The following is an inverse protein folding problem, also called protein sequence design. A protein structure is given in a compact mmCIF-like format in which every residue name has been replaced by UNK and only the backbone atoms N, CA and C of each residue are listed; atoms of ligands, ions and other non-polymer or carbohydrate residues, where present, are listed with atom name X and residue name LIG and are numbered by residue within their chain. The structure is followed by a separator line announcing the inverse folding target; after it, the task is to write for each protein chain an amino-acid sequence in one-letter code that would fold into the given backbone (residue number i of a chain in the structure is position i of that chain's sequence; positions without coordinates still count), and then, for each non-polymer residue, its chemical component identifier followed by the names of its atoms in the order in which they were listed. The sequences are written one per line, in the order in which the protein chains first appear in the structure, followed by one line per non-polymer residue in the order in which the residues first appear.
data_IF_436503436205
#
_entry.id   IF_436503436205
#
_cell.length_a   1.000
_cell.length_b   1.000
_cell.length_c   1.000
_cell.angle_alpha   90.00
_cell.angle_beta   90.00
_cell.angle_gamma   90.00
#
_symmetry.space_group_name_H-M   'P 1'
#
loop_
_entity.id
_entity.type
_entity.pdbx_description
1 polymer ?
#
# COMPACT_ATOMS: atom_id res chain seq x y z
N UNK A 1 35.81 -12.03 18.45
CA UNK A 1 34.95 -11.66 17.70
C UNK A 1 33.64 -11.87 17.86
N UNK A 2 32.64 -11.76 18.04
CA UNK A 2 30.76 -11.47 18.31
C UNK A 2 30.59 -10.58 17.30
N UNK A 3 29.56 -12.02 15.75
CA UNK A 3 29.17 -11.02 15.13
C UNK A 3 27.79 -10.87 15.47
N UNK A 4 27.62 -9.68 15.51
CA UNK A 4 26.70 -8.89 15.72
C UNK A 4 25.78 -9.17 14.48
N UNK A 5 24.74 -10.20 14.80
CA UNK A 5 23.71 -9.91 13.68
C UNK A 5 22.85 -9.13 14.19
N UNK A 6 22.61 -7.94 13.10
CA UNK A 6 21.99 -6.81 12.40
C UNK A 6 20.35 -7.31 12.19
N UNK A 7 19.52 -7.27 13.39
CA UNK A 7 18.23 -7.38 13.04
C UNK A 7 17.75 -5.85 12.17
N UNK A 8 17.99 -6.26 11.11
CA UNK A 8 17.41 -5.50 10.27
C UNK A 8 15.72 -5.77 9.82
N UNK A 9 15.06 -5.75 10.32
CA UNK A 9 13.32 -5.47 10.28
C UNK A 9 13.08 -4.44 9.82
N UNK A 10 13.00 -4.28 8.67
CA UNK A 10 12.87 -3.82 7.15
C UNK A 10 11.20 -4.07 6.88
N UNK A 11 10.57 -3.61 7.59
CA UNK A 11 9.40 -3.28 7.11
C UNK A 11 8.76 -2.59 5.92
N UNK A 12 8.94 -3.68 4.54
CA UNK A 12 8.24 -3.10 3.77
C UNK A 12 6.80 -2.21 3.25
N UNK A 13 6.68 -1.31 2.91
CA UNK A 13 5.48 -0.81 3.21
C UNK A 13 5.16 -0.28 1.47
N UNK A 14 4.05 -0.55 1.18
CA UNK A 14 3.80 -1.17 -0.40
C UNK A 14 2.65 0.20 -0.73
N UNK A 15 2.38 0.71 -1.76
CA UNK A 15 1.90 1.87 -2.43
C UNK A 15 -0.01 1.85 -1.95
N UNK A 16 -0.15 2.65 -1.74
CA UNK A 16 -1.77 2.95 -1.81
C UNK A 16 -2.47 2.92 -3.03
N UNK A 17 -3.33 2.30 -3.46
CA UNK A 17 -4.27 2.42 -4.47
C UNK A 17 -4.89 3.58 -4.68
N UNK A 18 -4.97 4.32 -5.94
CA UNK A 18 -6.58 5.20 -6.35
C UNK A 18 -7.45 4.76 -6.11
N UNK A 19 -8.31 4.79 -5.22
CA UNK A 19 -9.70 4.51 -5.43
C UNK A 19 -10.37 5.47 -6.76
N UNK A 20 -10.22 5.39 -7.74
CA UNK A 20 -11.16 6.26 -9.12
C UNK A 20 -12.64 5.17 -8.88
N UNK A 21 -13.39 6.16 -8.80
CA UNK A 21 -14.84 6.01 -8.98
C UNK A 21 -15.23 5.95 -7.94
N UNK A 22 -16.48 6.71 -7.05
CA UNK A 22 -17.46 6.46 -6.53
C UNK A 22 -18.32 7.12 -7.52
N UNK A 23 -19.21 6.30 -8.23
CA UNK A 23 -20.61 6.41 -8.20
C UNK A 23 -21.32 6.76 -7.07
N UNK A 24 -21.98 7.59 -6.78
CA UNK A 24 -22.98 7.86 -5.42
C UNK A 24 -23.98 7.06 -5.89
N UNK A 25 -24.76 5.77 -5.62
CA UNK A 25 -25.78 5.21 -6.16
C UNK A 25 -26.50 5.93 -4.61
N UNK A 26 -27.75 6.47 -4.73
CA UNK A 26 -28.80 7.60 -3.73
C UNK A 26 -29.69 6.14 -3.67
N UNK A 27 -29.70 5.33 -2.26
CA UNK A 27 -30.74 4.66 -2.14
C UNK A 27 -32.35 5.51 -2.04
N UNK A 28 -32.75 5.80 -3.07
CA UNK A 28 -34.41 6.12 -2.53
C UNK A 28 -34.82 5.19 -1.60
N UNK A 29 -35.73 5.17 -0.55
CA UNK A 29 -36.61 4.66 0.03
C UNK A 29 -35.85 3.69 0.63
N UNK A 30 -35.89 3.66 2.33
CA UNK A 30 -35.95 2.50 3.14
C UNK A 30 -36.54 3.09 4.36
N UNK A 31 -37.59 2.10 4.91
CA UNK A 31 -38.32 2.50 5.37
C UNK A 31 -37.65 1.89 7.33
N UNK A 32 -38.27 2.79 8.44
CA UNK A 32 -37.90 3.01 9.75
C UNK A 32 -38.01 1.33 10.06
N UNK A 33 -37.61 0.26 10.11
CA UNK A 33 -37.51 -0.94 10.73
C UNK A 33 -36.44 -1.59 11.55
N UNK A 34 -36.49 -2.04 12.81
CA UNK A 34 -36.09 -1.74 13.82
C UNK A 34 -34.36 -2.03 13.70
N UNK A 35 -33.83 -1.71 14.65
CA UNK A 35 -32.10 -1.98 14.79
C UNK A 35 -31.75 -3.75 15.19
N UNK A 36 -31.28 -4.47 14.50
CA UNK A 36 -31.06 -6.32 15.04
C UNK A 36 -30.35 -5.74 16.41
N UNK A 37 -30.58 -6.88 17.47
CA UNK A 37 -29.82 -7.22 18.42
C UNK A 37 -28.53 -7.18 18.21
N UNK A 38 -26.88 -6.84 18.86
CA UNK A 38 -25.90 -7.00 19.27
C UNK A 38 -25.40 -8.09 18.90
N UNK A 39 -25.30 -8.42 17.25
CA UNK A 39 -24.41 -10.32 17.25
C UNK A 39 -22.78 -9.63 17.68
N UNK A 40 -22.83 -10.46 18.66
CA UNK A 40 -21.31 -10.52 19.22
C UNK A 40 -20.17 -11.31 17.82
N UNK A 41 -19.43 -10.08 17.33
CA UNK A 41 -18.60 -9.93 16.58
C UNK A 41 -17.25 -11.33 16.81
N UNK A 42 -16.86 -12.44 16.54
CA UNK A 42 -16.25 -12.88 17.14
C UNK A 42 -15.03 -12.35 16.77
N UNK A 43 -14.15 -12.25 17.83
CA UNK A 43 -12.66 -11.45 17.41
C UNK A 43 -11.69 -12.59 17.14
N UNK A 44 -11.30 -12.50 15.91
CA UNK A 44 -10.31 -13.59 14.87
C UNK A 44 -9.24 -12.75 15.17
N UNK A 45 -7.91 -13.93 15.66
CA UNK A 45 -6.87 -13.21 16.55
C UNK A 45 -5.77 -13.26 14.97
N UNK A 46 -4.53 -12.66 14.65
CA UNK A 46 -4.47 -12.24 13.62
C UNK A 46 -2.33 -12.06 13.75
N UNK A 47 -2.36 -12.86 12.44
CA UNK A 47 -0.71 -12.76 12.08
C UNK A 47 -0.28 -10.92 12.07
N UNK A 48 1.23 -11.00 11.96
CA UNK A 48 1.48 -10.15 11.62
C UNK A 48 1.22 -9.88 10.34
N UNK A 49 0.09 -8.78 9.96
CA UNK A 49 0.09 -8.48 8.40
C UNK A 49 0.95 -7.37 7.72
N UNK A 50 1.56 -8.04 6.56
CA UNK A 50 2.19 -7.41 5.60
C UNK A 50 1.95 -6.14 5.02
N UNK A 51 0.41 -6.35 4.34
CA UNK A 51 -0.57 -5.51 3.59
C UNK A 51 -2.03 -5.43 3.55
N UNK A 52 -2.50 -4.40 3.63
CA UNK A 52 -3.81 -4.56 3.46
C UNK A 52 -4.72 -3.94 2.51
N UNK A 53 -5.38 -4.54 1.53
CA UNK A 53 -5.98 -3.30 0.32
C UNK A 53 -7.73 -3.52 -0.24
N UNK A 54 -8.26 -2.62 -0.12
CA UNK A 54 -9.48 -3.04 -0.97
C UNK A 54 -9.52 -3.44 -1.95
N UNK A 55 -10.44 -4.69 -2.47
CA UNK A 55 -10.43 -5.04 -3.46
C UNK A 55 -12.11 -4.59 -3.70
N UNK A 56 -12.47 -3.95 -4.62
CA UNK A 56 -13.94 -3.51 -4.30
C UNK A 56 -14.74 -2.75 -3.19
N UNK A 57 -16.15 -2.52 -3.35
CA UNK A 57 -16.45 -1.92 -2.22
C UNK A 57 -16.51 -2.93 -0.55
N UNK A 58 -16.89 -4.21 -0.90
CA UNK A 58 -16.96 -4.97 -0.22
C UNK A 58 -16.01 -5.92 0.57
N UNK A 59 -14.62 -6.07 0.04
CA UNK A 59 -13.52 -6.70 0.36
C UNK A 59 -12.21 -5.71 0.51
N UNK A 60 -11.46 -7.13 1.79
CA UNK A 60 -10.52 -6.45 2.21
C UNK A 60 -9.31 -7.78 2.38
N UNK A 61 -8.30 -7.75 1.01
CA UNK A 61 -7.31 -8.28 0.95
C UNK A 61 -6.19 -8.74 1.89
N UNK A 62 -6.22 -8.99 2.70
CA UNK A 62 -4.49 -8.88 3.82
C UNK A 62 -3.93 -10.33 2.95
N UNK A 63 -2.40 -9.53 3.30
CA UNK A 63 -1.53 -10.59 2.73
C UNK A 63 -0.45 -10.60 4.32
N UNK A 64 -0.23 -11.93 4.74
CA UNK A 64 0.83 -12.17 5.98
C UNK A 64 2.38 -12.32 6.05
N UNK A 65 2.95 -12.50 6.63
CA UNK A 65 4.53 -12.02 6.25
C UNK A 65 4.87 -14.02 5.79
N UNK A 66 3.94 -14.79 5.76
CA UNK A 66 4.24 -16.08 5.40
C UNK A 66 3.56 -16.62 4.60
N UNK A 67 3.70 -15.02 3.39
CA UNK A 67 3.28 -15.52 1.95
C UNK A 67 1.56 -16.13 2.33
N UNK A 68 0.84 -15.93 2.81
CA UNK A 68 -0.49 -16.22 3.19
C UNK A 68 -1.51 -14.73 2.56
N UNK A 69 -2.62 -15.12 2.23
CA UNK A 69 -3.36 -14.33 1.38
C UNK A 69 -4.93 -14.58 2.62
N UNK A 70 -5.40 -13.58 2.96
CA UNK A 70 -7.12 -13.58 3.34
C UNK A 70 -7.79 -12.83 2.54
N UNK A 71 -8.45 -12.95 2.28
CA UNK A 71 -9.45 -12.04 1.54
C UNK A 71 -10.74 -12.37 2.54
N UNK A 72 -10.97 -11.03 3.61
CA UNK A 72 -11.64 -10.81 4.23
C UNK A 72 -13.16 -10.03 3.22
N UNK A 73 -14.60 -10.05 3.39
CA UNK A 73 -15.49 -9.76 3.36
C UNK A 73 -15.68 -9.13 4.04
N UNK A 74 -16.56 -7.80 3.66
CA UNK A 74 -17.61 -7.03 4.98
C UNK A 74 -18.40 -7.74 5.80
N UNK A 75 -18.93 -8.70 4.85
CA UNK A 75 -20.04 -10.03 5.73
C UNK A 75 -18.51 -11.05 6.31
N UNK A 76 -17.99 -10.83 6.66
CA UNK A 76 -16.51 -11.88 7.45
C UNK A 76 -16.27 -13.13 7.12
N UNK A 77 -17.01 -13.20 6.04
CA UNK A 77 -16.76 -15.06 5.13
C UNK A 77 -14.83 -14.60 4.75
N UNK A 78 -14.17 -15.45 5.00
CA UNK A 78 -12.74 -15.79 5.08
C UNK A 78 -12.14 -16.41 3.80
N UNK A 79 -11.91 -15.92 2.55
CA UNK A 79 -11.03 -17.15 1.72
C UNK A 79 -9.68 -16.85 1.97
N UNK A 80 -9.26 -18.12 2.48
CA UNK A 80 -7.74 -18.12 2.27
C UNK A 80 -7.21 -18.70 1.41
N UNK A 81 -5.86 -18.53 0.91
CA UNK A 81 -5.08 -18.83 -0.29
C UNK A 81 -3.69 -18.56 0.12
N UNK A 82 -2.80 -19.74 -0.03
CA UNK A 82 -1.59 -19.28 0.09
C UNK A 82 -0.29 -19.48 -0.49
N UNK A 83 0.33 -18.43 -1.09
CA UNK A 83 1.70 -18.79 -2.31
C UNK A 83 2.49 -19.93 -1.94
N UNK A 84 2.62 -20.65 -3.36
CA UNK A 84 3.35 -21.61 -3.37
C UNK A 84 4.35 -22.12 -2.52
N UNK A 85 5.45 -21.02 -2.91
CA UNK A 85 6.86 -21.29 -2.72
C UNK A 85 8.35 -20.31 -2.02
N UNK A 86 7.58 -19.05 -1.29
CA UNK A 86 8.18 -17.84 -0.59
C UNK A 86 7.99 -17.03 0.08
N UNK A 87 8.64 -15.78 0.71
CA UNK A 87 8.05 -14.46 1.45
C UNK A 87 7.25 -13.51 0.01
N UNK A 88 6.20 -13.16 1.09
CA UNK A 88 5.72 -12.10 -0.15
C UNK A 88 6.77 -10.62 -0.07
N UNK A 89 8.10 -10.29 -0.76
CA UNK A 89 8.52 -8.84 -0.80
C UNK A 89 7.32 -7.64 -1.20
N UNK A 90 6.24 -7.98 -2.24
CA UNK A 90 5.56 -7.00 -2.43
C UNK A 90 4.21 -7.19 -3.22
N UNK A 91 3.12 -6.97 -2.70
CA UNK A 91 1.48 -7.02 -2.60
C UNK A 91 1.43 -5.67 -3.59
N UNK A 92 0.54 -5.80 -4.97
CA UNK A 92 0.17 -4.53 -5.70
C UNK A 92 -1.58 -5.46 -5.99
N UNK A 93 -2.45 -4.27 -5.88
CA UNK A 93 -3.68 -4.48 -6.74
C UNK A 93 -3.82 -3.85 -7.99
N UNK A 94 -4.63 -4.42 -8.50
CA UNK A 94 -5.20 -3.74 -10.24
C UNK A 94 -6.15 -3.99 -10.16
N UNK A 95 -6.90 -2.75 -9.74
CA UNK A 95 -8.56 -2.92 -8.80
C UNK A 95 -9.18 -2.97 -10.41
N UNK A 96 -8.99 -2.25 -11.82
CA UNK A 96 -10.04 -2.65 -12.70
C UNK A 96 -10.10 -4.01 -13.56
N UNK A 97 -9.16 -5.11 -12.71
CA UNK A 97 -8.93 -6.25 -13.55
C UNK A 97 -9.15 -7.28 -12.06
N UNK A 98 -9.36 -7.10 -11.45
CA UNK A 98 -10.03 -7.91 -9.83
C UNK A 98 -8.77 -8.79 -9.97
N UNK A 99 -7.34 -8.28 -9.49
CA UNK A 99 -6.29 -9.25 -9.72
C UNK A 99 -5.41 -8.49 -8.77
N UNK A 100 -4.71 -9.17 -7.61
CA UNK A 100 -3.68 -8.83 -7.25
C UNK A 100 -2.08 -9.83 -7.80
N UNK A 101 -1.33 -8.75 -7.62
CA UNK A 101 0.12 -9.11 -8.62
C UNK A 101 1.28 -9.24 -7.25
N UNK A 102 1.90 -9.60 -7.37
CA UNK A 102 2.78 -10.17 -6.29
C UNK A 102 4.44 -10.30 -6.51
N UNK A 103 5.19 -10.02 -5.61
CA UNK A 103 6.53 -9.85 -6.13
C UNK A 103 7.26 -10.71 -4.86
N UNK A 104 7.33 -11.43 -5.06
CA UNK A 104 8.23 -12.95 -4.11
C UNK A 104 9.70 -12.67 -3.41
N UNK A 105 10.08 -13.01 -2.50
CA UNK A 105 11.51 -12.89 -2.22
C UNK A 105 12.37 -12.95 -2.97
N UNK A 106 12.30 -14.33 -3.88
CA UNK A 106 13.28 -14.63 -5.14
C UNK A 106 13.13 -13.73 -6.32
N UNK A 107 11.77 -12.47 -6.30
CA UNK A 107 12.29 -11.84 -7.42
C UNK A 107 10.81 -12.29 -8.33
N UNK A 108 9.88 -13.22 -8.55
CA UNK A 108 9.14 -13.83 -9.09
C UNK A 108 7.95 -12.66 -9.32
N UNK A 109 6.96 -12.69 -10.31
CA UNK A 109 5.62 -11.85 -10.26
C UNK A 109 4.36 -12.79 -10.59
N UNK A 110 4.24 -12.96 -9.42
CA UNK A 110 2.89 -13.97 -9.60
C UNK A 110 1.40 -13.13 -10.01
N UNK A 111 0.27 -13.31 -10.42
CA UNK A 111 -0.38 -13.06 -10.23
C UNK A 111 -2.11 -13.82 -9.34
N UNK A 112 -2.85 -13.29 -9.04
CA UNK A 112 -4.23 -13.82 -8.49
C UNK A 112 -5.35 -13.21 -9.52
N UNK A 113 -6.27 -13.86 -9.59
CA UNK A 113 -7.74 -13.40 -10.15
C UNK A 113 -8.69 -13.53 -9.26
N UNK A 114 -9.48 -12.88 -8.68
CA UNK A 114 -10.49 -12.80 -7.44
C UNK A 114 -11.91 -13.30 -8.19
N UNK A 115 -12.32 -13.11 -9.30
CA UNK A 115 -13.55 -13.51 -10.14
C UNK A 115 -13.40 -14.74 -11.16
N UNK A 116 -12.16 -15.65 -10.67
CA UNK A 116 -12.39 -17.18 -11.40
C UNK A 116 -11.28 -18.04 -9.68
N UNK A 117 -12.43 -19.17 -10.02
CA UNK A 117 -11.64 -20.03 -9.09
C UNK A 117 -10.65 -20.69 -9.97
N UNK A 118 -9.25 -20.02 -9.40
CA UNK A 118 -7.86 -20.44 -10.39
C UNK A 118 -6.66 -20.12 -9.01
N UNK A 119 -5.51 -20.72 -8.73
CA UNK A 119 -4.77 -20.41 -7.99
C UNK A 119 -3.93 -19.45 -8.53
N UNK A 120 -2.58 -18.88 -7.89
CA UNK A 120 -1.39 -18.35 -8.10
C UNK A 120 -0.88 -18.78 -9.82
N UNK A 121 -1.38 -17.90 -10.92
CA UNK A 121 -0.39 -17.54 -11.87
C UNK A 121 1.16 -17.21 -11.81
N UNK A 122 2.35 -17.62 -11.97
CA UNK A 122 3.53 -17.09 -12.07
C UNK A 122 3.64 -16.51 -13.97
N UNK A 123 4.04 -15.35 -13.72
CA UNK A 123 3.69 -14.29 -14.74
C UNK A 123 4.87 -14.35 -15.86
N UNK A 124 6.07 -14.77 -14.85
CA UNK A 124 7.46 -14.85 -15.54
C UNK A 124 8.25 -16.18 -15.86
N UNK A 125 8.90 -16.00 -16.88
CA UNK A 125 9.89 -17.73 -16.93
C UNK A 125 10.90 -17.38 -16.03
N UNK A 126 11.41 -16.09 -15.98
CA UNK A 126 12.26 -16.43 -14.87
C UNK A 126 12.40 -15.00 -14.02
N UNK A 127 12.84 -15.38 -12.59
CA UNK A 127 13.15 -13.98 -11.50
C UNK A 127 13.25 -12.65 -12.44
N UNK A 128 12.52 -11.71 -12.09
CA UNK A 128 12.17 -10.35 -13.58
C UNK A 128 13.45 -9.48 -12.25
N UNK A 129 13.09 -9.87 -10.64
CA UNK A 129 13.30 -8.50 -10.12
C UNK A 129 14.37 -8.95 -9.10
N UNK A 130 15.62 -8.04 -8.91
CA UNK A 130 16.65 -8.66 -7.78
C UNK A 130 16.27 -8.08 -6.67
N UNK A 131 15.40 -8.39 -5.38
CA UNK A 131 15.21 -7.93 -4.46
C UNK A 131 14.61 -6.48 -4.32
N UNK A 132 13.62 -6.72 -5.04
CA UNK A 132 12.68 -5.45 -5.35
C UNK A 132 12.15 -5.08 -3.68
N UNK A 133 12.43 -3.41 -3.22
CA UNK A 133 12.01 -3.22 -1.93
C UNK A 133 11.75 -2.47 -1.61
N UNK A 134 10.93 -1.78 -2.78
CA UNK A 134 9.53 -1.18 -2.93
C UNK A 134 8.66 -1.46 -4.27
N UNK A 135 7.58 -1.44 -4.21
CA UNK A 135 6.83 -1.69 -5.32
C UNK A 135 5.18 -0.63 -5.73
N UNK A 136 5.31 -0.71 -6.70
CA UNK A 136 3.22 -0.13 -6.97
C UNK A 136 3.41 -0.26 -8.08
N UNK A 137 2.23 0.28 -8.40
CA UNK A 137 1.58 0.50 -9.53
C UNK A 137 1.46 2.11 -10.04
N UNK A 138 1.38 2.08 -10.61
CA UNK A 138 1.93 3.68 -11.06
C UNK A 138 0.73 4.36 -11.88
N UNK A 139 0.76 5.54 -12.23
CA UNK A 139 -0.26 6.44 -13.07
C UNK A 139 -0.76 5.52 -14.30
N UNK A 140 0.40 5.49 -15.36
CA UNK A 140 0.09 4.44 -16.28
C UNK A 140 0.24 3.03 -16.57
N UNK A 141 0.00 2.97 -15.32
CA UNK A 141 -0.23 1.36 -15.20
C UNK A 141 1.02 0.87 -15.65
N UNK A 142 1.92 1.01 -15.32
CA UNK A 142 3.19 0.18 -15.51
C UNK A 142 3.51 -0.20 -13.09
N UNK A 143 4.31 -0.88 -13.32
CA UNK A 143 4.77 -1.35 -12.14
C UNK A 143 5.94 -0.70 -12.39
N UNK A 144 6.14 -0.36 -10.86
CA UNK A 144 7.32 0.49 -10.64
C UNK A 144 8.01 -0.35 -9.39
N UNK A 145 9.54 -0.44 -9.49
CA UNK A 145 10.25 -1.13 -8.31
C UNK A 145 11.18 -0.07 -8.53
N UNK A 146 11.26 0.03 -6.67
CA UNK A 146 13.15 0.55 -6.35
C UNK A 146 13.69 -1.29 -5.73
N UNK A 147 14.85 -1.69 -6.23
CA UNK A 147 15.68 -3.03 -6.30
C UNK A 147 16.88 -2.02 -5.33
N UNK A 148 17.64 -3.81 -5.14
CA UNK A 148 18.68 -3.44 -3.73
C UNK A 148 19.56 -2.96 -4.16
N UNK A 149 19.89 -2.20 -5.70
CA UNK A 149 20.63 -1.65 -5.89
C UNK A 149 20.65 -0.17 -6.16
N UNK A 150 19.55 -0.11 -5.83
CA UNK A 150 19.04 1.29 -5.56
C UNK A 150 18.54 2.39 -6.98
N UNK A 151 17.94 1.45 -7.49
CA UNK A 151 17.60 1.79 -9.00
C UNK A 151 16.09 1.25 -8.83
N UNK A 152 15.39 2.30 -9.65
CA UNK A 152 14.03 2.35 -9.85
C UNK A 152 13.94 1.93 -11.27
N UNK A 153 13.23 0.72 -11.54
CA UNK A 153 12.30 0.21 -12.77
C UNK A 153 10.93 0.38 -13.17
N UNK A 154 10.86 0.39 -14.29
CA UNK A 154 9.75 0.04 -14.73
C UNK A 154 9.27 -0.60 -15.55
N UNK A 155 8.27 -1.40 -15.71
CA UNK A 155 7.70 -2.68 -15.93
C UNK A 155 6.47 -2.74 -16.90
N UNK A 156 6.31 -3.01 -18.17
CA UNK A 156 4.91 -2.98 -18.39
C UNK A 156 4.28 -4.39 -17.64
N UNK A 157 3.29 -4.72 -17.36
CA UNK A 157 2.20 -5.71 -16.93
C UNK A 157 1.94 -6.34 -18.16
N UNK A 158 1.87 -5.79 -18.97
CA UNK A 158 0.93 -7.20 -20.56
C UNK A 158 2.26 -7.18 -21.35
N UNK A 159 3.58 -6.67 -21.27
CA UNK A 159 4.49 -7.48 -22.17
C UNK A 159 5.62 -7.42 -21.16
N UNK A 160 5.46 -7.54 -20.08
CA UNK A 160 6.58 -7.80 -19.00
C UNK A 160 8.17 -7.17 -19.96
N UNK A 161 8.46 -6.22 -20.36
CA UNK A 161 9.29 -5.83 -20.57
C UNK A 161 9.32 -4.79 -19.07
N UNK A 162 11.19 -4.89 -18.88
CA UNK A 162 11.28 -3.69 -17.52
C UNK A 162 12.43 -2.85 -18.38
N UNK A 163 12.84 -1.57 -17.84
CA UNK A 163 13.93 -1.00 -18.14
C UNK A 163 14.16 -0.43 -16.82
N UNK A 164 15.00 0.49 -16.70
CA UNK A 164 15.59 1.65 -15.41
C UNK A 164 15.30 2.80 -16.15
N UNK A 165 14.69 3.78 -14.80
CA UNK A 165 14.03 5.08 -15.48
C UNK A 165 15.02 5.83 -14.43
N UNK A 166 15.70 7.06 -15.14
CA UNK A 166 16.19 8.11 -13.94
C UNK A 166 17.48 7.52 -13.29
N UNK A 167 18.21 8.38 -12.62
CA UNK A 167 19.63 7.72 -12.50
C UNK A 167 19.35 7.10 -10.81
N UNK A 168 20.60 6.29 -10.80
CA UNK A 168 20.74 5.53 -9.72
C UNK A 168 20.14 6.63 -8.13
N UNK A 169 20.25 6.46 -6.58
CA UNK A 169 19.88 6.95 -6.02
C UNK A 169 18.79 6.72 -4.74
N UNK A 170 18.02 5.72 -4.94
CA UNK A 170 16.63 5.47 -4.39
C UNK A 170 16.46 4.91 -3.46
N UNK A 171 18.28 3.96 -2.67
CA UNK A 171 18.21 3.06 -1.51
C UNK A 171 18.07 4.03 -0.51
N UNK A 172 17.52 5.27 -0.08
CA UNK A 172 17.07 6.04 0.67
C UNK A 172 15.50 6.03 1.06
N UNK A 173 15.09 5.50 -0.24
CA UNK A 173 13.18 5.34 0.24
C UNK A 173 12.86 4.80 0.87
N UNK A 174 11.79 5.35 1.53
CA UNK A 174 11.51 4.60 2.76
C UNK A 174 9.61 4.63 2.06
N UNK A 175 9.35 5.53 1.77
CA UNK A 175 7.92 5.20 1.44
C UNK A 175 7.87 5.46 -0.24
N UNK A 176 6.88 4.99 -0.76
CA UNK A 176 7.12 5.10 -2.51
C UNK A 176 5.66 4.79 -3.19
N UNK A 177 4.97 6.22 -3.27
CA UNK A 177 3.08 5.87 -3.22
C UNK A 177 3.17 6.66 -4.91
N UNK A 178 2.13 6.25 -5.34
CA UNK A 178 1.78 7.13 -6.67
C UNK A 178 0.28 8.15 -6.22
N UNK A 179 0.53 9.21 -6.94
CA UNK A 179 -0.67 10.28 -6.81
C UNK A 179 -0.52 10.69 -7.81
N UNK A 180 -1.76 11.08 -8.34
CA UNK A 180 -2.37 11.61 -9.17
C UNK A 180 -1.72 11.36 -10.71
N UNK A 181 -0.72 12.39 -11.36
CA UNK A 181 -0.03 11.79 -12.15
C UNK A 181 1.20 11.33 -12.23
N UNK A 182 1.82 11.33 -11.15
CA UNK A 182 3.07 11.27 -10.78
C UNK A 182 3.46 10.11 -9.83
N UNK A 183 4.77 9.92 -9.20
CA UNK A 183 5.35 9.13 -7.90
C UNK A 183 5.82 10.10 -7.27
N UNK A 184 6.05 9.63 -5.56
CA UNK A 184 6.01 10.31 -4.62
C UNK A 184 7.07 9.01 -3.95
N UNK A 185 8.23 9.83 -3.62
CA UNK A 185 9.11 9.05 -2.42
C UNK A 185 9.23 10.09 -1.13
N UNK A 186 9.71 8.93 -0.04
CA UNK A 186 9.67 10.47 1.55
C UNK A 186 11.10 9.31 1.21
N UNK A 187 11.53 10.04 1.66
CA UNK A 187 13.39 9.54 2.26
C UNK A 187 13.29 9.22 3.62
N UNK A 188 14.68 8.31 4.20
CA UNK A 188 14.43 8.33 5.46
C UNK A 188 15.16 9.44 6.36
N UNK A 189 15.54 10.45 5.49
CA UNK A 189 16.15 11.85 6.00
C UNK A 189 14.88 12.90 6.54
N UNK A 190 13.77 12.15 5.72
CA UNK A 190 12.43 12.70 5.99
C UNK A 190 11.99 14.15 4.85
N UNK A 191 13.07 14.02 2.88
CA UNK A 191 12.45 14.68 2.57
C UNK A 191 11.33 13.80 1.52
N UNK A 192 10.60 14.22 0.73
CA UNK A 192 9.52 14.44 0.03
C UNK A 192 9.87 14.13 -1.63
N UNK A 193 10.01 13.64 -2.51
CA UNK A 193 10.22 14.15 -3.88
C UNK A 193 9.04 14.02 -4.34
N UNK A 194 8.81 14.28 -5.76
CA UNK A 194 8.23 14.20 -6.64
C UNK A 194 9.08 13.58 -7.80
N UNK A 195 8.19 12.35 -8.65
CA UNK A 195 8.76 11.95 -9.48
C UNK A 195 8.42 11.91 -10.58
N UNK A 196 9.08 11.84 -11.99
CA UNK A 196 8.30 12.18 -13.22
C UNK A 196 8.23 10.45 -13.97
N UNK A 197 7.19 9.49 -13.57
CA UNK A 197 7.14 8.37 -14.11
C UNK A 197 7.54 7.49 -15.48
N UNK A 198 7.74 8.48 -15.91
CA UNK A 198 8.70 8.60 -17.95
C UNK A 198 10.26 8.29 -17.75
N UNK A 199 10.90 9.84 -16.83
CA UNK A 199 11.99 10.08 -17.23
C UNK A 199 12.38 9.53 -15.50
N UNK A 200 11.98 9.10 -14.90
CA UNK A 200 12.54 9.18 -13.53
C UNK A 200 13.59 10.61 -12.81
N UNK A 201 13.23 11.80 -13.57
CA UNK A 201 13.59 12.78 -12.60
C UNK A 201 12.90 13.21 -11.55
N UNK A 202 13.32 13.75 -10.75
CA UNK A 202 13.30 14.43 -9.30
C UNK A 202 13.16 15.90 -8.99
N UNK A 203 12.05 16.01 -7.76
CA UNK A 203 12.40 17.36 -7.54
C UNK A 203 12.04 17.45 -6.09
N UNK A 204 11.96 17.77 -5.14
CA UNK A 204 12.03 18.14 -3.37
C UNK A 204 10.95 18.52 -3.44
N UNK A 205 9.63 17.81 -3.19
CA UNK A 205 8.77 18.71 -2.65
C UNK A 205 8.30 18.75 -1.25
N UNK A 206 7.98 20.13 -0.75
CA UNK A 206 7.99 20.45 0.70
C UNK A 206 9.49 20.64 1.50
N UNK A 207 9.19 21.32 2.99
CA UNK A 207 10.16 21.34 3.70
C UNK A 207 11.25 19.76 4.14
N UNK A 208 12.35 20.10 4.03
CA UNK A 208 13.22 19.29 4.39
C UNK A 208 13.09 18.73 5.68
N UNK A 209 13.07 17.11 6.19
CA UNK A 209 13.33 16.43 7.84
C UNK A 209 12.10 16.73 8.07
N UNK A 210 11.33 17.26 7.64
CA UNK A 210 9.42 17.39 7.96
C UNK A 210 8.70 15.98 7.90
N UNK A 211 9.19 15.11 7.06
CA UNK A 211 9.03 13.85 6.80
C UNK A 211 9.33 12.77 7.98
N UNK A 212 10.28 12.94 8.58
CA UNK A 212 11.52 12.27 9.17
C UNK A 212 10.32 10.87 10.41
N UNK A 213 9.38 11.44 10.77
CA UNK A 213 8.68 10.72 11.10
C UNK A 213 7.67 10.15 10.92
N UNK A 214 6.97 9.86 9.37
CA UNK A 214 6.57 9.61 8.71
C UNK A 214 6.35 7.76 8.82
N UNK A 215 5.82 6.96 9.24
CA UNK A 215 5.19 5.56 9.68
C UNK A 215 4.61 5.10 7.75
N UNK A 216 3.59 5.68 7.64
CA UNK A 216 2.50 5.30 6.53
C UNK A 216 2.26 6.72 5.54
N UNK A 217 2.72 6.59 4.50
CA UNK A 217 2.27 7.37 3.56
C UNK A 217 1.13 6.92 2.37
N UNK A 218 0.16 7.56 2.16
CA UNK A 218 -1.34 7.20 1.45
C UNK A 218 -1.32 8.11 0.28
N UNK A 219 -1.89 8.38 -0.13
CA UNK A 219 -2.65 8.79 -1.39
C UNK A 219 -3.88 9.31 -1.53
N UNK A 220 -4.25 10.26 -1.64
CA UNK A 220 -6.18 10.60 -2.23
C UNK A 220 -5.43 12.19 -3.52
N UNK A 221 -5.96 11.51 -4.95
CA UNK A 221 -6.11 12.21 -5.66
C UNK A 221 -4.90 13.76 -5.68
N UNK A 222 -5.02 14.70 -5.35
CA UNK A 222 -3.68 15.88 -5.37
C UNK A 222 -3.47 15.69 -3.74
N UNK A 223 -3.13 15.08 -2.56
CA UNK A 223 -3.16 15.51 -1.18
C UNK A 223 -2.38 14.19 -1.22
N UNK A 224 -1.23 13.69 -0.71
CA UNK A 224 -0.39 13.18 0.30
C UNK A 224 -0.92 12.93 1.64
N UNK A 225 -1.50 12.08 2.24
CA UNK A 225 -1.82 11.81 3.39
C UNK A 225 -0.42 11.29 3.89
N UNK A 226 0.66 11.77 5.20
CA UNK A 226 1.00 10.99 6.37
C UNK A 226 0.67 10.58 8.22
N UNK A 227 1.32 9.34 8.24
CA UNK A 227 0.69 9.23 9.44
C UNK A 227 2.30 8.83 10.13
N UNK A 228 2.23 9.42 11.30
CA UNK A 228 3.52 10.07 12.04
C UNK A 228 3.43 9.30 13.29
N UNK A 229 4.50 8.64 13.77
CA UNK A 229 5.11 8.21 15.43
C UNK A 229 4.27 8.66 16.51
N UNK A 230 4.02 10.07 16.26
CA UNK A 230 3.85 10.20 17.84
C UNK A 230 2.16 10.60 17.34
N UNK A 231 1.32 9.78 16.44
CA UNK A 231 0.37 9.77 16.70
C UNK A 231 -0.44 11.14 15.30
N UNK A 232 0.32 11.96 15.01
CA UNK A 232 -0.31 12.64 13.88
C UNK A 232 -0.65 12.67 12.72
N UNK A 233 -1.96 12.50 12.14
CA UNK A 233 -1.93 12.97 10.71
C UNK A 233 -1.87 14.49 10.21
N UNK A 234 -1.02 14.38 9.20
CA UNK A 234 -0.78 15.25 8.08
C UNK A 234 -1.18 15.02 6.73
N UNK A 235 -1.33 16.20 6.00
CA UNK A 235 -1.59 16.23 4.36
C UNK A 235 -0.91 17.17 4.05
N UNK A 236 0.23 17.13 2.75
CA UNK A 236 0.73 17.64 1.85
C UNK A 236 -0.08 17.82 0.35
N UNK A 237 -0.11 18.93 0.22
CA UNK A 237 -0.90 19.17 -0.76
C UNK A 237 0.03 18.95 -2.12
N UNK A 238 -0.06 18.45 -3.51
CA UNK A 238 0.88 18.19 -4.13
C UNK A 238 0.50 19.12 -5.49
N UNK A 239 1.06 19.81 -6.64
CA UNK A 239 3.05 19.24 -6.45
C UNK A 239 3.07 20.27 -5.45
N UNK A 240 2.67 21.60 -4.82
CA UNK A 240 3.37 22.49 -3.84
C UNK A 240 3.99 22.62 -2.65
N UNK A 241 3.90 21.03 -2.02
CA UNK A 241 4.52 20.86 -1.13
C UNK A 241 3.94 21.74 0.22
N UNK A 242 2.64 21.79 0.55
CA UNK A 242 2.30 22.96 1.51
C UNK A 242 1.37 21.81 2.43
N UNK A 243 1.90 21.20 3.27
CA UNK A 243 2.33 20.35 4.59
C UNK A 243 0.87 21.20 5.37
N UNK A 244 0.32 20.58 6.03
CA UNK A 244 -0.57 21.17 8.02
C UNK A 244 -0.94 19.64 8.38
N UNK A 245 -0.71 19.62 9.49
CA UNK A 245 -1.72 18.71 10.52
C UNK A 245 -3.31 18.72 10.38
N UNK A 246 -3.58 17.21 10.14
CA UNK A 246 -5.23 17.41 9.86
C UNK A 246 -5.73 17.12 11.69
N UNK A 247 -4.82 16.37 12.59
CA UNK A 247 -5.39 15.81 13.67
C UNK A 247 -4.26 15.42 14.11
N UNK A 248 -4.06 14.85 15.82
CA UNK A 248 -3.51 14.18 16.54
C UNK A 248 -4.54 12.68 17.48
N UNK A 249 -4.35 11.72 16.83
CA UNK A 249 -5.13 10.42 17.25
C UNK A 249 -4.80 9.30 18.10
N UNK A 250 -4.53 8.82 19.79
CA UNK A 250 -3.76 7.66 19.73
C UNK A 250 -3.88 6.41 19.22
N UNK A 251 -5.18 5.78 18.16
CA UNK A 251 -5.17 5.01 17.02
C UNK A 251 -4.55 5.14 16.17
N UNK A 252 -3.49 6.55 15.90
CA UNK A 252 -2.20 6.40 14.63
C UNK A 252 -1.16 5.62 15.17
N UNK A 253 -1.03 5.63 16.61
CA UNK A 253 0.64 5.47 17.24
C UNK A 253 0.95 3.99 16.78
N UNK A 254 0.05 3.10 17.27
CA UNK A 254 -0.28 1.47 17.12
C UNK A 254 -0.45 1.22 15.62
N UNK A 255 -0.94 2.18 14.42
CA UNK A 255 -1.31 1.27 13.14
C UNK A 255 -0.05 0.88 12.63
N UNK A 256 -0.25 -0.63 12.06
CA UNK A 256 0.42 -1.72 11.86
C UNK A 256 0.01 -1.15 9.70
N UNK A 257 -1.10 -1.45 9.70
CA UNK A 257 -1.07 -0.95 8.29
C UNK A 257 -2.48 0.23 8.15
N UNK A 258 -2.38 1.08 7.14
CA UNK A 258 -3.38 1.92 6.29
C UNK A 258 -3.91 1.93 5.33
N UNK A 259 -5.07 2.29 5.12
CA UNK A 259 -5.40 2.73 3.58
C UNK A 259 -6.78 3.97 3.84
N UNK A 260 -6.66 4.34 2.47
CA UNK A 260 -7.91 5.22 2.59
C UNK A 260 -9.04 5.12 1.95
N UNK A 261 -10.41 5.59 2.10
CA UNK A 261 -11.49 4.89 1.87
C UNK A 261 -12.08 6.34 1.66
N UNK A 262 -12.27 7.46 0.43
CA UNK A 262 -12.96 8.71 0.72
C UNK A 262 -12.18 9.49 1.67
N UNK A 263 -12.65 10.30 2.22
CA UNK A 263 -11.71 10.66 3.41
C UNK A 263 -11.59 10.15 4.96
N UNK A 264 -11.79 8.69 4.78
CA UNK A 264 -11.94 7.74 6.47
C UNK A 264 -10.50 6.97 6.13
N UNK A 265 -9.77 7.21 7.21
CA UNK A 265 -8.33 6.26 7.36
C UNK A 265 -8.97 4.47 7.95
N UNK A 266 -8.96 3.71 7.05
CA UNK A 266 -8.85 2.40 7.91
C UNK A 266 -7.59 2.28 8.31
N UNK A 267 -7.64 1.65 9.51
CA UNK A 267 -6.27 1.27 10.20
C UNK A 267 -6.15 0.07 10.71
N UNK A 268 -5.22 -0.78 10.49
CA UNK A 268 -5.41 -1.83 11.02
C UNK A 268 -4.46 -1.93 12.13
N UNK A 269 -4.44 -2.15 13.54
CA UNK A 269 -3.15 -2.08 14.67
C UNK A 269 -2.38 -2.81 14.59
N UNK A 270 -1.35 -3.66 15.65
CA UNK A 270 -0.98 -4.22 16.11
C UNK A 270 -1.22 -5.40 16.75
N UNK A 271 -2.93 -5.44 17.08
CA UNK A 271 -3.84 -6.13 17.97
C UNK A 271 -4.30 -6.59 16.34
N UNK A 272 -4.16 -6.78 15.27
CA UNK A 272 -5.09 -6.47 14.05
C UNK A 272 -6.34 -6.45 14.24
N UNK A 273 -6.86 -5.30 15.08
CA UNK A 273 -8.27 -4.88 15.31
C UNK A 273 -8.28 -3.72 13.94
N UNK A 274 -9.03 -3.64 13.06
CA UNK A 274 -9.93 -2.74 12.13
C UNK A 274 -10.52 -1.62 12.73
N UNK A 275 -9.78 -0.45 12.25
CA UNK A 275 -10.24 0.84 13.26
C UNK A 275 -10.80 1.22 11.78
N UNK A 276 -11.67 2.34 12.42
CA UNK A 276 -11.92 3.57 11.18
C UNK A 276 -11.69 5.28 11.89
N UNK A 277 -10.93 5.75 11.19
CA UNK A 277 -10.67 7.12 11.53
C UNK A 277 -11.74 8.06 10.38
N UNK A 278 -12.91 9.15 10.34
CA UNK A 278 -13.30 10.00 9.87
C UNK A 278 -12.05 11.04 9.76
N UNK A 279 -12.00 11.59 8.81
CA UNK A 279 -11.09 13.20 8.36
C UNK A 279 -11.43 14.25 8.56
N UNK A 280 -11.32 15.22 8.75
CA UNK A 280 -11.66 16.46 9.01
C UNK A 280 -11.42 17.19 7.56
N UNK A 281 -12.77 18.15 6.84
CA UNK A 281 -12.74 18.59 5.75
C UNK A 281 -11.86 19.24 5.24
#
# INVERSE_FOLDING_TARGET
MSARRSDARHRLLIGTLLAASLVACSPRGATRDALPKRTRSKLVDFSPARDLVFVGDDRLVRFDADGSLMLLTVTGAALRRRLPKAPINAVLFVAEAARAVVIDASGWLWQLRFRRPGGWRRMTPKPLFRAATHALIGPDRALYTIEGDGKMYRTDLRTLASAPIGNPGWERTRHFISCGTMLYTVEKVGALYRVNPTSGRWQRTGPFGAYSRVRHALCSASEVFTLESDGGVYVTSIPAGKRRKLLSHPLVIDTELATLVGRQLVLVNGRGRLLRLQLPK
#
